data_IF_753251426568
#
_entry.id   IF_753251426568
#
_cell.length_a   1.000
_cell.length_b   1.000
_cell.length_c   1.000
_cell.angle_alpha   90.00
_cell.angle_beta   90.00
_cell.angle_gamma   90.00
#
_symmetry.space_group_name_H-M   'P 1'
#
loop_
_entity.id
_entity.type
_entity.pdbx_description
1 polymer ?
#
# COMPACT_ATOMS: atom_id res chain seq x y z
N UNK A 1 37.72 -7.76 -24.80
CA UNK A 1 36.34 -7.29 -24.03
C UNK A 1 36.29 -5.89 -25.38
N UNK A 2 37.54 -4.62 -24.91
CA UNK A 2 37.66 -3.67 -25.38
C UNK A 2 37.90 -3.17 -27.26
N UNK A 3 38.52 -4.32 -27.82
CA UNK A 3 38.62 -4.67 -28.78
C UNK A 3 37.74 -5.05 -29.96
N UNK A 4 36.89 -5.82 -29.29
CA UNK A 4 35.76 -6.72 -29.88
C UNK A 4 34.64 -6.02 -29.89
N UNK A 5 34.18 -4.97 -28.49
CA UNK A 5 33.43 -3.98 -28.97
C UNK A 5 33.35 -2.92 -30.05
N UNK A 6 34.88 -2.57 -30.12
CA UNK A 6 35.32 -1.64 -31.04
C UNK A 6 35.12 -2.08 -32.28
N UNK A 7 35.60 -3.25 -32.51
CA UNK A 7 35.48 -4.12 -34.32
C UNK A 7 33.99 -4.69 -34.08
N UNK A 8 33.00 -5.02 -33.34
CA UNK A 8 31.49 -4.98 -33.79
C UNK A 8 30.89 -3.71 -34.33
N UNK A 9 31.18 -2.92 -33.13
CA UNK A 9 30.36 -1.51 -33.29
C UNK A 9 31.27 -0.25 -33.68
N UNK A 10 32.04 -0.47 -34.71
CA UNK A 10 33.16 0.84 -35.34
C UNK A 10 32.40 1.93 -35.20
N UNK A 11 31.39 2.44 -35.55
CA UNK A 11 30.77 3.75 -36.10
C UNK A 11 29.46 3.95 -34.70
N UNK A 12 29.80 3.41 -33.85
CA UNK A 12 28.34 3.15 -32.98
C UNK A 12 29.47 3.85 -31.53
N UNK A 13 29.77 4.61 -31.28
CA UNK A 13 31.18 4.69 -29.53
C UNK A 13 29.87 5.19 -28.37
N UNK A 14 27.95 4.80 -28.76
CA UNK A 14 27.33 4.67 -27.73
C UNK A 14 27.18 3.22 -27.12
N UNK A 15 27.65 2.65 -27.61
CA UNK A 15 27.64 1.32 -27.95
C UNK A 15 28.77 0.48 -26.89
N UNK A 16 29.94 1.54 -26.90
CA UNK A 16 31.37 0.73 -26.12
C UNK A 16 31.16 0.86 -24.70
N UNK A 17 31.67 0.29 -24.54
CA UNK A 17 31.60 -0.27 -22.70
C UNK A 17 32.32 1.24 -21.83
N UNK A 18 31.36 1.61 -20.86
CA UNK A 18 31.40 3.10 -20.52
C UNK A 18 32.15 3.38 -18.96
N UNK A 19 32.34 1.71 -18.47
CA UNK A 19 33.34 1.70 -17.05
C UNK A 19 33.61 0.47 -17.41
N UNK A 20 34.68 0.19 -16.14
CA UNK A 20 34.76 -1.02 -15.49
C UNK A 20 35.42 -0.82 -14.54
N UNK A 21 35.44 -2.08 -13.32
CA UNK A 21 35.63 -1.74 -11.71
C UNK A 21 36.11 -3.01 -11.59
N UNK A 22 37.32 -2.93 -11.67
CA UNK A 22 38.30 -4.28 -11.06
C UNK A 22 38.29 -4.34 -9.50
N UNK A 23 38.09 -5.78 -8.96
CA UNK A 23 38.83 -5.86 -7.25
C UNK A 23 40.01 -6.70 -7.30
N UNK A 24 40.65 -6.92 -5.90
CA UNK A 24 41.06 -7.57 -5.30
C UNK A 24 40.85 -9.23 -5.57
N UNK A 25 41.57 -10.05 -5.35
CA UNK A 25 40.96 -11.55 -4.99
C UNK A 25 40.65 -11.60 -3.53
N UNK A 26 39.74 -12.27 -3.46
CA UNK A 26 39.51 -12.60 -2.10
C UNK A 26 39.91 -13.33 -1.49
N UNK A 27 39.89 -12.95 0.07
CA UNK A 27 40.85 -13.86 0.77
C UNK A 27 39.73 -14.12 2.20
N UNK A 28 39.76 -15.77 2.76
CA UNK A 28 38.94 -16.22 3.33
C UNK A 28 39.97 -16.37 5.00
N UNK A 29 39.91 -15.37 6.31
CA UNK A 29 39.83 -15.12 7.55
C UNK A 29 41.64 -14.99 7.19
N UNK A 30 41.51 -14.16 6.33
CA UNK A 30 43.18 -13.44 5.72
C UNK A 30 43.94 -14.33 5.37
N UNK A 31 43.51 -15.51 4.99
CA UNK A 31 44.31 -16.87 3.83
C UNK A 31 43.90 -17.09 2.79
N UNK A 32 44.70 -17.38 2.20
CA UNK A 32 44.33 -17.53 0.19
C UNK A 32 43.17 -18.74 0.60
N UNK A 33 42.26 -18.43 -0.33
CA UNK A 33 40.77 -19.44 -0.95
C UNK A 33 41.74 -20.57 -1.33
N UNK A 34 42.41 -22.12 -0.78
CA UNK A 34 42.66 -23.12 -1.55
C UNK A 34 42.16 -23.89 -1.13
N UNK A 35 41.32 -25.73 -2.24
CA UNK A 35 40.91 -26.36 -2.00
C UNK A 35 41.80 -27.10 -0.91
N UNK A 36 43.41 -27.46 -1.27
CA UNK A 36 44.33 -28.05 -0.79
C UNK A 36 44.66 -27.43 0.97
N UNK A 37 44.33 -26.71 1.25
CA UNK A 37 43.99 -26.15 1.96
C UNK A 37 43.20 -26.44 3.33
N UNK A 38 42.05 -27.21 2.32
CA UNK A 38 41.13 -26.98 3.94
C UNK A 38 40.39 -25.72 3.36
N UNK A 39 40.93 -24.25 3.03
CA UNK A 39 40.51 -23.27 3.58
C UNK A 39 39.39 -22.51 2.37
N UNK A 40 38.59 -23.07 2.48
CA UNK A 40 37.69 -22.89 1.25
C UNK A 40 36.00 -23.02 1.44
N UNK A 41 35.30 -22.32 0.93
CA UNK A 41 33.67 -22.16 1.06
C UNK A 41 33.15 -21.77 -0.48
N UNK A 42 32.15 -22.73 -0.81
CA UNK A 42 31.72 -22.41 -2.41
C UNK A 42 30.60 -21.29 -1.76
N UNK A 43 29.32 -20.42 -2.53
CA UNK A 43 28.51 -19.79 -2.28
C UNK A 43 27.62 -20.58 -1.76
N UNK A 44 26.82 -21.97 -1.78
CA UNK A 44 26.05 -22.63 -1.18
C UNK A 44 25.95 -22.64 0.33
N UNK A 45 27.52 -22.80 0.31
CA UNK A 45 28.05 -23.26 1.94
C UNK A 45 27.77 -22.22 2.73
N UNK A 46 28.30 -21.29 2.12
CA UNK A 46 28.20 -19.87 3.05
C UNK A 46 27.00 -19.02 2.76
N UNK A 47 26.01 -19.37 1.84
CA UNK A 47 24.62 -18.93 2.15
C UNK A 47 23.70 -19.93 3.37
N UNK A 48 24.31 -21.36 3.57
CA UNK A 48 23.35 -21.98 4.48
C UNK A 48 24.08 -21.59 5.76
N UNK A 49 25.26 -21.29 5.72
CA UNK A 49 26.26 -20.83 7.33
C UNK A 49 25.57 -19.58 7.49
N UNK A 50 25.80 -18.79 6.64
CA UNK A 50 25.13 -17.23 7.07
C UNK A 50 24.42 -16.41 6.91
N UNK A 51 23.23 -17.16 5.89
CA UNK A 51 22.00 -16.41 5.40
C UNK A 51 22.76 -15.58 3.96
N UNK A 52 22.10 -15.28 3.06
CA UNK A 52 21.78 -14.85 1.83
C UNK A 52 22.48 -12.95 2.30
N UNK A 53 22.03 -12.55 3.09
CA UNK A 53 22.12 -11.24 3.96
C UNK A 53 23.20 -11.36 4.70
N UNK A 54 23.26 -12.05 5.64
CA UNK A 54 24.52 -12.14 6.30
C UNK A 54 26.09 -12.54 5.63
N UNK A 55 25.59 -13.06 4.71
CA UNK A 55 26.53 -13.24 4.09
C UNK A 55 26.87 -12.03 3.01
N UNK A 56 26.30 -11.49 2.43
CA UNK A 56 26.24 -10.17 1.41
C UNK A 56 26.62 -8.85 2.23
N UNK A 57 26.30 -8.62 3.95
CA UNK A 57 27.16 -7.86 4.42
C UNK A 57 28.48 -7.93 4.54
N UNK A 58 28.99 -9.22 5.19
CA UNK A 58 30.26 -9.21 5.22
C UNK A 58 30.98 -8.63 4.12
N UNK A 59 30.84 -9.46 2.68
CA UNK A 59 30.97 -9.09 1.38
C UNK A 59 31.13 -7.89 1.13
N UNK A 60 30.15 -6.74 1.32
CA UNK A 60 30.42 -5.30 1.50
C UNK A 60 31.38 -4.51 2.31
N UNK A 61 31.75 -5.45 3.80
CA UNK A 61 32.58 -4.86 4.25
C UNK A 61 34.51 -5.53 3.77
N UNK A 62 34.13 -6.52 2.89
CA UNK A 62 35.61 -7.18 2.55
C UNK A 62 36.45 -6.56 1.98
N UNK A 63 36.19 -5.23 1.40
CA UNK A 63 37.09 -4.61 0.99
C UNK A 63 36.81 -3.60 -0.69
N UNK A 64 36.58 -2.63 -0.90
CA UNK A 64 36.35 -1.81 -1.92
C UNK A 64 37.87 -1.52 -3.16
N UNK A 65 38.81 -2.06 -3.02
CA UNK A 65 40.09 -1.67 -3.32
C UNK A 65 40.48 -2.47 -4.14
N UNK A 66 41.35 -2.20 -4.93
CA UNK A 66 42.03 -3.27 -5.90
C UNK A 66 43.02 -4.50 -5.36
N UNK A 67 43.40 -3.82 -4.12
CA UNK A 67 44.14 -5.09 -3.18
C UNK A 67 42.78 -6.10 -2.30
N UNK A 68 43.04 -7.18 -2.59
CA UNK A 68 42.75 -8.26 -1.89
C UNK A 68 41.79 -8.04 -0.69
N UNK A 69 40.19 -8.48 -1.12
CA UNK A 69 39.57 -7.92 -0.16
C UNK A 69 39.63 -9.47 0.62
N UNK A 70 38.87 -8.97 2.03
CA UNK A 70 38.86 -10.30 3.04
C UNK A 70 37.33 -10.72 3.64
N UNK A 71 36.93 -11.95 3.42
CA UNK A 71 35.84 -12.17 3.97
C UNK A 71 36.20 -13.18 5.67
N UNK A 72 35.79 -12.89 6.66
CA UNK A 72 35.83 -12.85 7.98
C UNK A 72 34.64 -13.42 8.19
N UNK A 73 34.84 -14.55 8.63
CA UNK A 73 33.33 -15.47 9.61
C UNK A 73 32.89 -14.91 10.77
N UNK A 74 33.58 -14.43 11.57
CA UNK A 74 33.38 -13.22 12.97
C UNK A 74 32.84 -11.91 12.14
N UNK A 75 32.81 -11.70 11.29
CA UNK A 75 32.02 -10.80 10.67
C UNK A 75 30.83 -10.74 10.25
N UNK A 76 30.61 -11.73 9.62
CA UNK A 76 29.72 -12.86 9.19
C UNK A 76 28.38 -12.86 10.32
N UNK A 77 29.24 -13.22 11.22
CA UNK A 77 27.98 -13.80 12.61
C UNK A 77 27.67 -12.98 13.12
N UNK A 78 28.79 -11.92 13.15
CA UNK A 78 27.79 -10.53 13.91
C UNK A 78 26.78 -9.60 12.82
N UNK A 79 27.17 -9.80 12.21
CA UNK A 79 26.40 -9.12 10.81
C UNK A 79 24.76 -9.79 11.15
N UNK A 80 24.93 -10.93 11.08
CA UNK A 80 23.51 -12.23 10.80
C UNK A 80 22.47 -11.46 12.62
N UNK A 81 23.65 -11.56 13.51
CA UNK A 81 23.04 -10.97 15.17
C UNK A 81 22.45 -9.80 15.47
N UNK A 82 23.21 -8.37 14.29
CA UNK A 82 22.86 -6.73 13.95
C UNK A 82 21.71 -6.84 13.04
N UNK A 83 21.74 -7.20 11.98
CA UNK A 83 20.25 -7.60 10.94
C UNK A 83 19.01 -8.34 11.83
N UNK A 84 19.24 -9.29 13.04
CA UNK A 84 18.11 -9.93 13.74
C UNK A 84 17.45 -8.86 14.99
N UNK A 85 18.72 -8.04 15.65
CA UNK A 85 18.86 -7.03 16.35
C UNK A 85 17.38 -6.19 15.66
N UNK A 86 17.88 -5.25 14.56
CA UNK A 86 17.39 -4.48 13.93
C UNK A 86 15.95 -4.97 13.64
N UNK A 87 15.54 -6.12 13.19
CA UNK A 87 14.20 -6.54 12.74
C UNK A 87 13.58 -6.61 14.09
N UNK A 88 14.00 -7.01 14.94
CA UNK A 88 13.45 -7.30 16.18
C UNK A 88 13.05 -5.80 17.00
N UNK A 89 13.78 -4.91 16.60
CA UNK A 89 14.14 -3.28 17.23
C UNK A 89 12.83 -2.81 16.37
N UNK A 90 12.66 -3.21 15.33
CA UNK A 90 11.45 -2.86 14.08
C UNK A 90 10.34 -3.33 14.59
N UNK A 91 10.01 -4.21 15.46
CA UNK A 91 9.07 -5.00 15.41
C UNK A 91 8.58 -4.12 16.59
N UNK A 92 9.24 -3.91 17.87
CA UNK A 92 8.90 -3.58 19.04
C UNK A 92 8.51 -2.19 18.72
N UNK A 93 9.00 -1.28 17.96
CA UNK A 93 8.90 0.20 17.45
C UNK A 93 7.52 0.33 17.13
N UNK A 94 7.24 -0.61 16.32
CA UNK A 94 5.44 -0.83 15.71
C UNK A 94 4.41 -0.84 16.84
N UNK A 95 5.00 -1.97 17.52
CA UNK A 95 4.08 -2.03 18.80
C UNK A 95 4.27 -0.98 20.07
N UNK A 96 4.98 -0.08 20.01
CA UNK A 96 4.70 0.90 20.50
C UNK A 96 4.06 2.19 20.29
N UNK A 97 4.09 2.13 18.58
CA UNK A 97 3.58 3.34 18.34
C UNK A 97 2.18 2.92 18.55
N UNK A 98 1.71 1.78 18.45
CA UNK A 98 0.21 1.17 17.93
C UNK A 98 -0.13 1.50 19.73
N UNK A 99 0.58 1.55 20.88
CA UNK A 99 0.31 1.35 22.33
C UNK A 99 0.25 2.96 22.66
N UNK A 100 0.68 3.69 21.67
CA UNK A 100 1.14 5.91 22.08
C UNK A 100 1.91 5.71 23.23
N UNK A 101 2.91 5.09 23.17
CA UNK A 101 4.37 4.66 24.02
C UNK A 101 5.73 5.64 23.00
N UNK A 102 5.08 6.02 21.73
CA UNK A 102 6.42 7.11 21.45
C UNK A 102 5.76 8.74 21.42
N UNK A 103 6.55 9.50 21.60
CA UNK A 103 5.72 10.66 21.51
C UNK A 103 5.58 11.43 20.31
N UNK A 104 4.23 11.96 20.20
CA UNK A 104 4.07 12.81 19.08
C UNK A 104 4.22 14.36 19.01
N UNK A 105 4.62 14.90 19.50
CA UNK A 105 4.60 16.70 19.37
C UNK A 105 5.92 16.90 18.52
N UNK A 106 5.63 18.01 18.39
CA UNK A 106 6.91 18.85 17.20
C UNK A 106 7.92 18.85 17.25
N UNK A 107 8.61 18.16 16.73
CA UNK A 107 10.01 17.21 16.75
C UNK A 107 10.90 18.40 17.30
N UNK A 108 10.93 19.28 18.04
CA UNK A 108 11.84 20.62 18.44
C UNK A 108 12.91 20.16 19.25
N UNK A 109 13.26 19.29 19.87
CA UNK A 109 13.94 18.85 21.28
C UNK A 109 15.75 18.93 20.44
N UNK A 110 16.42 19.70 21.39
CA UNK A 110 17.97 19.40 20.68
C UNK A 110 18.09 17.85 20.78
N UNK A 111 17.51 17.07 20.60
CA UNK A 111 18.05 15.16 20.75
C UNK A 111 17.55 15.22 19.36
N UNK A 112 16.13 15.70 19.20
CA UNK A 112 15.59 15.48 17.93
C UNK A 112 15.96 15.95 16.11
N UNK A 113 16.86 17.39 16.67
CA UNK A 113 17.35 18.08 15.85
C UNK A 113 18.69 17.72 15.27
N UNK A 114 19.33 17.26 16.75
CA UNK A 114 20.78 16.75 16.39
C UNK A 114 20.39 15.30 15.40
N UNK A 115 19.89 14.65 15.81
CA UNK A 115 19.69 13.59 15.50
C UNK A 115 18.70 13.41 13.77
N UNK A 116 18.16 14.10 13.41
CA UNK A 116 17.66 14.37 12.31
C UNK A 116 18.47 15.16 11.17
N UNK A 117 19.65 15.79 11.32
CA UNK A 117 20.34 16.72 10.83
C UNK A 117 21.84 15.17 10.66
N UNK A 118 22.26 14.50 11.58
CA UNK A 118 23.49 13.25 11.82
C UNK A 118 22.60 12.37 10.57
N UNK A 119 21.17 12.20 11.10
CA UNK A 119 20.87 11.12 9.77
C UNK A 119 20.72 11.39 8.00
N UNK A 120 20.05 13.22 8.01
CA UNK A 120 20.46 13.58 6.13
C UNK A 120 22.05 13.92 6.05
N UNK A 121 22.75 14.04 7.21
CA UNK A 121 24.44 13.64 6.57
C UNK A 121 24.98 12.27 6.39
N UNK A 122 24.66 11.15 6.84
CA UNK A 122 24.90 10.30 6.54
C UNK A 122 23.88 9.54 5.48
N UNK A 123 23.02 9.69 4.99
CA UNK A 123 22.15 10.07 3.87
C UNK A 123 22.81 9.76 2.91
N UNK A 124 23.14 11.32 2.96
CA UNK A 124 24.30 12.07 1.69
C UNK A 124 25.25 11.12 1.37
N UNK A 125 26.23 11.03 2.51
CA UNK A 125 27.90 10.45 2.13
C UNK A 125 27.19 9.19 2.12
N UNK A 126 26.52 7.82 2.50
CA UNK A 126 26.04 7.22 1.76
C UNK A 126 25.31 7.26 0.00
N UNK A 127 25.19 7.55 -0.17
CA UNK A 127 24.43 7.86 -1.65
C UNK A 127 25.67 8.18 -2.24
N UNK A 128 26.51 9.06 -2.29
CA UNK A 128 28.00 9.26 -2.43
C UNK A 128 28.89 8.02 -2.91
N UNK A 129 29.04 7.47 -1.66
CA UNK A 129 29.28 6.20 -1.38
C UNK A 129 29.51 5.28 -2.48
N UNK A 130 27.73 5.07 -2.52
CA UNK A 130 27.26 4.02 -3.66
C UNK A 130 27.37 4.33 -4.61
N UNK A 131 27.20 5.70 -5.22
CA UNK A 131 27.25 6.41 -6.39
C UNK A 131 29.21 6.03 -7.14
N UNK A 132 29.79 5.73 -6.04
CA UNK A 132 31.32 5.70 -6.43
C UNK A 132 31.34 4.52 -6.01
N UNK A 133 31.05 3.71 -5.61
CA UNK A 133 31.08 1.88 -5.69
C UNK A 133 31.89 1.61 -4.79
N UNK A 134 31.93 2.61 -3.42
CA UNK A 134 32.29 2.08 -2.19
C UNK A 134 31.59 1.44 -1.43
N UNK A 135 31.19 0.31 -1.42
CA UNK A 135 30.81 -0.33 -0.50
C UNK A 135 30.74 -0.52 0.87
N UNK A 136 32.00 -0.67 1.27
CA UNK A 136 32.71 -0.57 2.66
C UNK A 136 31.97 0.29 3.62
N UNK A 137 32.48 1.51 2.80
CA UNK A 137 31.85 3.52 3.15
C UNK A 137 31.13 3.33 3.48
N UNK A 138 30.04 2.93 2.11
CA UNK A 138 28.46 3.00 2.18
C UNK A 138 27.51 1.91 3.62
N UNK A 139 28.64 1.24 3.70
CA UNK A 139 28.01 0.27 4.90
C UNK A 139 28.45 0.97 6.18
N UNK A 140 29.95 1.50 6.15
CA UNK A 140 30.16 2.15 7.21
C UNK A 140 29.19 3.39 8.15
N UNK A 141 28.28 4.34 6.60
CA UNK A 141 27.94 4.95 7.49
C UNK A 141 26.37 5.29 7.23
N UNK A 142 25.99 3.83 5.99
CA UNK A 142 24.41 3.80 6.32
C UNK A 142 24.24 2.62 7.37
N UNK A 143 25.10 1.80 7.63
CA UNK A 143 24.15 1.14 8.74
C UNK A 143 25.19 0.73 10.16
N UNK A 144 26.57 1.29 9.93
CA UNK A 144 27.23 1.05 11.03
C UNK A 144 27.40 2.17 12.35
N UNK A 145 27.75 3.86 11.67
CA UNK A 145 27.57 4.96 12.21
C UNK A 145 25.64 5.22 12.19
N UNK A 146 24.86 4.57 11.18
CA UNK A 146 23.49 5.16 10.90
C UNK A 146 23.05 4.73 12.48
N UNK A 147 23.05 3.08 12.64
CA UNK A 147 22.74 2.45 13.96
C UNK A 147 23.11 3.27 15.28
N UNK A 148 24.82 3.61 15.63
CA UNK A 148 25.20 4.12 16.66
C UNK A 148 24.70 5.28 16.73
N UNK A 149 23.95 6.28 15.76
CA UNK A 149 23.28 7.83 15.76
C UNK A 149 21.56 6.98 16.27
N UNK A 150 20.96 6.58 15.71
CA UNK A 150 19.91 5.83 16.85
C UNK A 150 19.89 5.32 18.25
N UNK A 151 21.43 4.87 18.55
CA UNK A 151 21.51 3.84 19.92
C UNK A 151 21.40 5.19 20.91
N UNK A 152 22.59 6.27 20.31
CA UNK A 152 22.43 7.80 20.60
C UNK A 152 21.61 8.35 21.38
N UNK A 153 20.57 8.34 20.18
CA UNK A 153 19.48 9.44 20.43
C UNK A 153 18.15 8.79 21.22
N UNK A 154 18.29 7.59 21.32
CA UNK A 154 17.63 6.29 22.17
C UNK A 154 17.88 6.78 23.68
N UNK A 155 19.39 7.01 23.96
CA UNK A 155 20.05 6.99 25.43
C UNK A 155 19.19 8.47 25.60
N UNK A 156 19.81 9.03 24.87
CA UNK A 156 19.68 11.08 25.09
C UNK A 156 18.23 10.98 25.57
N UNK A 157 17.33 10.33 24.88
CA UNK A 157 15.66 10.18 25.06
C UNK A 157 15.50 9.51 26.34
N UNK A 158 15.77 8.70 26.63
CA UNK A 158 15.97 7.74 27.80
C UNK A 158 16.45 8.68 29.20
N UNK A 159 16.61 9.89 29.42
CA UNK A 159 16.46 10.81 30.23
C UNK A 159 15.54 11.29 30.46
N UNK A 160 15.98 12.59 31.02
CA UNK A 160 14.97 13.38 31.48
C UNK A 160 13.38 14.03 30.11
N UNK A 161 13.66 13.76 29.25
CA UNK A 161 13.13 14.41 28.54
C UNK A 161 11.91 13.06 27.94
N UNK A 162 11.50 11.87 28.51
CA UNK A 162 10.94 10.99 27.91
C UNK A 162 10.94 10.54 26.02
N UNK A 163 9.53 9.54 26.19
CA UNK A 163 10.34 8.48 25.06
C UNK A 163 10.56 9.25 23.42
N UNK A 164 10.99 8.56 23.10
CA UNK A 164 11.62 8.92 21.45
C UNK A 164 10.15 9.52 20.67
N UNK A 165 10.72 10.50 19.74
CA UNK A 165 9.81 10.82 18.70
C UNK A 165 9.08 9.75 17.61
N UNK A 166 7.60 9.66 17.35
CA UNK A 166 7.36 8.58 16.69
C UNK A 166 7.74 8.82 15.21
N UNK A 167 7.41 10.16 14.65
CA UNK A 167 7.84 10.62 13.18
C UNK A 167 9.51 10.63 12.77
N UNK A 168 10.20 10.66 13.52
CA UNK A 168 11.80 10.49 13.77
C UNK A 168 12.40 8.94 13.32
N UNK A 169 11.99 8.36 14.42
CA UNK A 169 11.96 6.67 14.47
C UNK A 169 11.39 6.27 13.39
N UNK A 170 10.00 6.25 13.08
CA UNK A 170 10.23 5.67 11.60
C UNK A 170 10.74 6.27 10.28
N UNK A 171 10.90 7.73 10.31
CA UNK A 171 11.81 8.06 9.64
C UNK A 171 13.18 7.49 9.39
N UNK A 172 14.08 6.96 10.31
CA UNK A 172 14.69 6.12 10.28
C UNK A 172 14.78 5.19 9.80
N UNK A 173 14.00 4.05 10.19
CA UNK A 173 13.25 3.00 9.98
C UNK A 173 13.09 2.58 7.96
N UNK A 174 12.28 3.73 8.10
CA UNK A 174 12.37 3.74 6.55
C UNK A 174 13.89 4.17 5.32
N UNK A 175 14.23 4.86 5.95
CA UNK A 175 15.49 5.55 5.23
C UNK A 175 16.58 4.27 5.92
N UNK A 176 16.72 3.34 6.89
CA UNK A 176 17.21 2.63 6.92
C UNK A 176 17.21 1.14 5.96
N UNK A 177 15.93 0.93 5.97
CA UNK A 177 15.07 -0.04 4.87
C UNK A 177 15.67 0.20 3.79
N UNK A 178 15.69 1.46 2.89
CA UNK A 178 15.96 1.60 1.86
C UNK A 178 17.36 1.81 1.77
N UNK A 179 18.39 2.39 2.36
CA UNK A 179 19.66 2.28 2.43
C UNK A 179 20.49 0.92 2.47
N UNK A 180 19.88 -0.03 3.14
CA UNK A 180 20.34 -0.89 3.09
C UNK A 180 20.11 -1.80 1.73
N UNK A 181 18.79 -1.65 1.25
CA UNK A 181 18.27 -2.67 0.38
C UNK A 181 18.77 -3.41 -0.99
N UNK A 182 20.44 -2.29 -1.29
CA UNK A 182 21.30 -3.26 -2.43
C UNK A 182 21.97 -4.05 -1.61
N UNK A 183 22.39 -4.03 -0.50
CA UNK A 183 23.49 -5.53 0.52
C UNK A 183 22.71 -6.58 1.04
N UNK A 184 21.32 -6.15 1.76
CA UNK A 184 20.13 -6.72 2.31
C UNK A 184 19.07 -6.77 1.86
N UNK A 185 18.97 -7.44 0.85
CA UNK A 185 17.53 -6.91 0.04
C UNK A 185 16.30 -8.02 1.24
N UNK A 186 16.65 -8.87 1.57
CA UNK A 186 15.58 -9.65 2.27
C UNK A 186 15.22 -8.86 3.34
N UNK A 187 16.14 -8.55 4.04
CA UNK A 187 15.50 -7.76 5.55
C UNK A 187 15.23 -6.61 5.15
N UNK A 188 15.61 -5.80 4.40
CA UNK A 188 14.80 -4.73 3.43
C UNK A 188 13.42 -4.57 3.52
N UNK A 189 13.08 -5.87 2.63
CA UNK A 189 11.73 -6.42 2.28
C UNK A 189 11.09 -6.30 3.22
N UNK A 190 11.74 -7.33 4.45
CA UNK A 190 11.03 -7.88 5.40
C UNK A 190 10.51 -6.01 6.29
N UNK A 191 11.74 -5.66 6.73
CA UNK A 191 11.74 -3.98 7.24
C UNK A 191 10.51 -3.67 6.56
N UNK A 192 10.12 -3.32 5.09
CA UNK A 192 9.16 -2.56 4.64
C UNK A 192 7.76 -3.44 4.51
N UNK A 193 7.66 -4.89 4.64
CA UNK A 193 6.44 -5.60 4.97
C UNK A 193 6.19 -5.02 6.28
N UNK A 194 7.07 -4.93 7.58
CA UNK A 194 6.52 -4.84 9.19
C UNK A 194 5.86 -3.20 8.76
N UNK A 195 6.37 -2.51 8.07
CA UNK A 195 5.87 -0.87 8.29
C UNK A 195 4.89 -0.70 7.20
N UNK A 196 4.61 -1.57 5.70
CA UNK A 196 4.00 -1.25 5.32
C UNK A 196 2.51 -2.42 4.71
N UNK A 197 2.32 -2.86 6.15
CA UNK A 197 1.14 -3.69 6.22
C UNK A 197 -0.47 -3.00 5.36
N UNK A 198 -0.47 -1.56 5.69
CA UNK A 198 -1.49 -0.92 5.04
C UNK A 198 -1.53 -0.51 3.17
N UNK A 199 0.17 -0.92 2.87
CA UNK A 199 0.46 -0.34 1.41
C UNK A 199 0.10 -1.90 0.60
N UNK A 200 0.64 -2.92 1.10
CA UNK A 200 0.22 -4.05 0.63
C UNK A 200 -0.95 -4.30 0.56
N UNK A 201 -1.59 -4.56 1.59
CA UNK A 201 -2.95 -4.43 2.03
C UNK A 201 -4.07 -3.65 0.57
N UNK A 202 -3.60 -2.45 0.67
CA UNK A 202 -4.18 -1.71 -0.40
C UNK A 202 -4.14 -2.20 -2.12
N UNK A 203 -2.47 -2.42 -1.99
CA UNK A 203 -2.28 -2.94 -3.67
C UNK A 203 -3.37 -4.25 -3.63
N UNK A 204 -3.39 -5.21 -2.55
CA UNK A 204 -4.23 -6.96 -3.10
C UNK A 204 -5.44 -5.98 -2.77
N UNK A 205 -6.41 -5.72 -1.72
CA UNK A 205 -7.56 -5.29 -2.35
C UNK A 205 -8.16 -4.16 -3.71
N UNK A 206 -7.25 -4.00 -3.67
CA UNK A 206 -7.66 -3.07 -5.03
C UNK A 206 -7.63 -3.60 -6.49
N UNK A 207 -6.40 -4.83 -6.33
CA UNK A 207 -6.51 -5.93 -7.69
C UNK A 207 -7.86 -6.91 -7.34
N UNK A 208 -8.30 -7.49 -6.24
CA UNK A 208 -9.55 -8.24 -5.72
C UNK A 208 -10.39 -7.18 -6.28
N UNK A 209 -10.71 -6.17 -6.18
CA UNK A 209 -12.06 -5.53 -6.55
C UNK A 209 -12.12 -5.22 -7.65
N UNK A 210 -10.66 -4.90 -8.54
CA UNK A 210 -11.16 -4.76 -9.87
C UNK A 210 -11.17 -6.34 -10.59
N UNK A 211 -10.66 -7.72 -10.05
CA UNK A 211 -11.03 -8.44 -10.51
C UNK A 211 -12.44 -9.11 -10.11
N UNK A 212 -13.01 -8.45 -9.07
CA UNK A 212 -14.68 -8.53 -8.90
C UNK A 212 -15.31 -7.73 -9.97
N UNK A 213 -15.17 -6.63 -10.05
CA UNK A 213 -15.77 -5.69 -10.60
C UNK A 213 -16.12 -6.49 -12.67
N UNK A 214 -14.32 -6.69 -12.92
CA UNK A 214 -14.88 -7.67 -14.18
C UNK A 214 -15.20 -9.09 -14.46
N UNK A 215 -15.59 -9.35 -13.10
CA UNK A 215 -16.38 -10.58 -12.58
C UNK A 215 -17.94 -10.52 -12.69
N UNK A 216 -18.31 -9.64 -12.41
CA UNK A 216 -19.83 -8.57 -11.98
C UNK A 216 -20.40 -8.40 -13.56
N UNK A 217 -19.67 -7.64 -14.49
CA UNK A 217 -19.46 -7.35 -15.85
C UNK A 217 -19.78 -8.55 -17.00
N UNK A 218 -18.67 -9.66 -16.07
CA UNK A 218 -19.25 -11.18 -17.17
C UNK A 218 -19.88 -11.39 -18.05
N UNK A 219 -20.37 -11.31 -18.81
CA UNK A 219 -22.03 -11.85 -19.37
C UNK A 219 -22.46 -13.40 -19.53
N UNK A 220 -20.92 -14.33 -19.18
CA UNK A 220 -20.92 -15.84 -18.69
C UNK A 220 -21.87 -15.93 -17.16
N UNK A 221 -22.35 -14.65 -16.41
CA UNK A 221 -23.28 -14.98 -14.77
C UNK A 221 -24.56 -14.31 -14.92
N UNK A 222 -25.35 -15.00 -14.47
CA UNK A 222 -26.83 -15.12 -14.49
C UNK A 222 -27.19 -13.61 -13.68
N UNK A 223 -26.42 -12.74 -13.19
CA UNK A 223 -26.77 -11.65 -12.68
C UNK A 223 -25.67 -10.79 -13.08
N UNK A 224 -25.04 -10.79 -13.94
CA UNK A 224 -24.23 -9.84 -15.05
C UNK A 224 -25.22 -8.60 -15.22
N UNK A 225 -24.44 -7.35 -14.56
CA UNK A 225 -24.73 -5.89 -14.92
C UNK A 225 -24.36 -5.45 -16.33
N UNK A 226 -25.77 -4.61 -16.93
CA UNK A 226 -25.46 -4.45 -18.17
C UNK A 226 -24.82 -3.07 -18.29
N UNK A 227 -24.94 -1.79 -17.29
CA UNK A 227 -24.45 -1.34 -16.88
C UNK A 227 -23.45 -1.24 -16.01
N UNK A 228 -22.03 -0.55 -16.35
CA UNK A 228 -21.07 -0.28 -14.97
C UNK A 228 -21.75 -0.15 -13.58
N UNK A 229 -21.19 -0.88 -12.26
CA UNK A 229 -22.32 -0.22 -11.15
C UNK A 229 -21.46 1.25 -10.82
N UNK A 230 -22.79 1.88 -10.15
CA UNK A 230 -22.31 3.11 -9.18
C UNK A 230 -22.33 2.72 -8.24
N UNK A 231 -22.53 2.40 -7.27
CA UNK A 231 -22.55 2.26 -5.91
C UNK A 231 -21.90 1.01 -5.47
N UNK A 232 -21.24 0.52 -4.25
CA UNK A 232 -20.81 -0.51 -3.41
C UNK A 232 -20.68 -0.63 -2.41
N UNK A 233 -21.19 -1.90 -1.53
CA UNK A 233 -20.35 -1.72 -0.13
C UNK A 233 -19.33 -2.87 -0.09
N UNK A 234 -18.46 -2.59 1.06
CA UNK A 234 -17.26 -2.83 1.39
C UNK A 234 -17.63 -3.48 2.45
N UNK A 235 -17.55 -4.87 2.58
CA UNK A 235 -17.56 -5.78 4.03
C UNK A 235 -16.23 -5.64 4.76
N UNK A 236 -16.03 -5.37 5.96
CA UNK A 236 -14.76 -5.17 6.85
C UNK A 236 -15.25 -6.30 8.03
N UNK A 237 -14.35 -7.35 8.16
CA UNK A 237 -13.88 -7.93 9.13
C UNK A 237 -13.25 -7.84 10.13
N UNK A 238 -13.48 -7.33 11.56
CA UNK A 238 -11.88 -7.03 12.88
C UNK A 238 -12.09 -8.24 12.73
N UNK A 239 -12.43 -9.14 13.50
CA UNK A 239 -12.44 -10.74 13.41
C UNK A 239 -12.80 -11.66 12.84
N UNK A 240 -12.19 -12.83 13.15
CA UNK A 240 -11.81 -14.21 11.90
C UNK A 240 -13.49 -14.90 12.27
N UNK A 241 -14.86 -15.17 11.53
CA UNK A 241 -15.65 -16.06 11.99
C UNK A 241 -15.38 -16.61 13.33
N UNK A 242 -16.43 -17.23 14.04
CA UNK A 242 -16.31 -18.19 14.93
C UNK A 242 -15.44 -19.72 14.69
N UNK A 243 -16.29 -20.04 13.53
CA UNK A 243 -15.34 -21.55 13.33
C UNK A 243 -13.89 -21.55 12.83
N UNK A 244 -13.74 -20.25 11.99
CA UNK A 244 -12.62 -19.67 11.51
C UNK A 244 -10.98 -19.73 12.95
N UNK A 245 -11.88 -18.44 13.80
CA UNK A 245 -11.20 -18.54 15.27
C UNK A 245 -10.93 -19.38 15.59
N UNK A 246 -11.80 -20.66 15.80
CA UNK A 246 -11.29 -21.93 16.50
C UNK A 246 -10.31 -22.82 16.15
N UNK A 247 -10.37 -22.93 14.95
CA UNK A 247 -9.21 -23.31 14.02
C UNK A 247 -8.17 -22.69 13.95
N UNK A 248 -7.81 -21.41 14.20
CA UNK A 248 -6.29 -21.30 14.12
C UNK A 248 -6.20 -21.31 15.51
N UNK A 249 -6.79 -21.02 16.64
CA UNK A 249 -6.58 -20.83 18.01
C UNK A 249 -5.98 -22.69 18.33
N UNK A 250 -6.60 -23.76 17.31
CA UNK A 250 -6.23 -25.08 17.36
C UNK A 250 -4.75 -25.41 17.08
N UNK A 251 -4.37 -24.46 16.14
CA UNK A 251 -3.36 -24.35 15.24
C UNK A 251 -2.16 -23.73 16.13
N UNK A 252 -2.77 -22.89 16.55
CA UNK A 252 -1.63 -22.01 17.31
C UNK A 252 -1.16 -23.04 18.61
N UNK A 253 -2.33 -23.52 18.82
CA UNK A 253 -1.97 -24.29 20.26
C UNK A 253 -1.01 -25.60 19.68
N UNK A 254 -0.98 -26.16 18.70
CA UNK A 254 -0.10 -26.80 17.92
C UNK A 254 1.09 -27.02 17.49
N UNK A 255 1.11 -25.28 17.10
CA UNK A 255 2.44 -24.52 16.64
C UNK A 255 3.34 -24.38 17.96
N UNK A 256 2.58 -23.90 19.14
CA UNK A 256 3.43 -23.85 20.40
C UNK A 256 3.91 -25.33 20.95
N UNK A 257 3.23 -26.03 20.93
CA UNK A 257 3.36 -27.87 21.63
C UNK A 257 4.59 -28.09 20.98
N UNK A 258 4.95 -27.79 19.24
CA UNK A 258 5.17 -29.02 18.19
C UNK A 258 6.40 -27.95 17.96
N UNK A 259 6.90 -27.20 18.57
CA UNK A 259 8.56 -26.00 18.42
C UNK A 259 8.55 -25.57 17.21
N UNK A 260 7.03 -25.18 16.57
CA UNK A 260 6.96 -24.04 15.49
C UNK A 260 6.55 -24.94 14.09
N UNK A 261 6.13 -26.27 14.38
CA UNK A 261 6.14 -27.22 13.26
C UNK A 261 4.86 -27.23 13.07
N UNK A 262 3.80 -27.06 12.16
CA UNK A 262 2.59 -27.64 12.31
C UNK A 262 2.65 -29.31 12.02
N UNK A 263 1.47 -30.05 12.34
CA UNK A 263 1.10 -31.50 12.15
C UNK A 263 0.75 -31.61 10.71
N UNK A 264 1.05 -32.82 10.52
CA UNK A 264 0.58 -33.30 9.07
C UNK A 264 -0.89 -33.04 9.11
N UNK A 265 -1.67 -33.02 7.63
CA UNK A 265 -2.86 -32.65 7.67
C UNK A 265 -3.69 -33.75 8.10
N UNK A 266 -3.45 -35.18 7.96
CA UNK A 266 -4.09 -36.64 8.18
C UNK A 266 -4.64 -35.89 10.34
N UNK A 267 -3.72 -35.61 11.20
CA UNK A 267 -3.75 -35.59 12.45
C UNK A 267 -4.27 -34.25 12.34
N UNK A 268 -4.15 -33.25 11.46
CA UNK A 268 -5.43 -31.83 11.70
C UNK A 268 -6.45 -31.86 11.46
N UNK A 269 -7.19 -33.09 10.21
CA UNK A 269 -8.23 -33.39 10.01
C UNK A 269 -8.93 -34.43 11.18
N UNK A 270 -8.32 -35.14 11.73
CA UNK A 270 -8.36 -35.92 13.02
C UNK A 270 -9.01 -35.36 14.19
N UNK A 271 -8.50 -34.08 14.36
CA UNK A 271 -8.54 -33.14 15.60
C UNK A 271 -9.81 -32.42 15.10
N UNK A 272 -10.03 -32.17 13.84
CA UNK A 272 -11.57 -30.96 13.58
C UNK A 272 -12.52 -31.98 13.58
N UNK A 273 -12.39 -33.19 13.43
CA UNK A 273 -13.84 -34.35 13.28
C UNK A 273 -13.83 -34.36 14.26
N UNK A 274 -13.07 -33.98 15.77
CA UNK A 274 -13.84 -34.53 16.76
C UNK A 274 -14.95 -33.39 17.38
N UNK A 275 -14.72 -32.13 17.12
CA UNK A 275 -15.48 -30.64 17.13
C UNK A 275 -16.98 -31.03 16.98
N UNK A 276 -18.14 -30.74 17.63
CA UNK A 276 -19.38 -30.75 17.41
C UNK A 276 -19.16 -29.36 16.35
N UNK A 277 -19.25 -28.13 16.41
CA UNK A 277 -19.38 -27.44 15.84
C UNK A 277 -18.47 -27.10 14.62
N UNK A 278 -18.02 -27.85 13.86
CA UNK A 278 -17.40 -27.95 12.91
C UNK A 278 -17.46 -28.59 11.82
N UNK A 279 -18.31 -29.51 12.29
CA UNK A 279 -19.28 -30.45 11.30
C UNK A 279 -20.14 -30.46 10.49
N UNK A 280 -20.93 -28.97 10.20
CA UNK A 280 -21.20 -28.35 9.45
C UNK A 280 -20.70 -27.38 8.51
N UNK A 281 -19.19 -27.19 8.80
CA UNK A 281 -18.61 -26.43 7.58
C UNK A 281 -16.90 -27.36 7.32
N UNK A 282 -17.18 -28.65 7.95
CA UNK A 282 -16.27 -29.36 7.52
C UNK A 282 -15.71 -29.65 5.94
N UNK A 283 -16.43 -29.70 4.68
CA UNK A 283 -16.15 -29.01 3.58
C UNK A 283 -15.27 -27.93 3.55
N UNK A 284 -15.56 -26.69 4.00
CA UNK A 284 -14.93 -25.49 4.15
C UNK A 284 -13.52 -25.64 4.87
N UNK A 285 -13.32 -26.43 5.91
CA UNK A 285 -12.52 -26.25 7.02
C UNK A 285 -11.25 -26.71 6.61
N UNK A 286 -10.99 -27.50 6.22
CA UNK A 286 -9.66 -28.54 5.67
C UNK A 286 -8.82 -27.24 4.31
N UNK A 287 -10.11 -27.19 3.09
CA UNK A 287 -9.32 -26.01 2.45
C UNK A 287 -8.71 -24.30 2.78
N UNK A 288 -9.38 -23.95 4.23
CA UNK A 288 -8.96 -22.99 5.03
C UNK A 288 -7.15 -23.59 5.73
N UNK A 289 -7.35 -24.75 6.33
CA UNK A 289 -6.02 -25.09 7.06
C UNK A 289 -4.92 -25.07 5.82
N UNK A 290 -5.27 -25.45 4.59
CA UNK A 290 -4.13 -25.49 3.56
C UNK A 290 -3.60 -24.04 3.70
N UNK A 291 -4.65 -23.23 3.12
CA UNK A 291 -4.42 -22.03 2.56
C UNK A 291 -3.73 -21.40 4.27
N UNK A 292 -4.32 -21.24 5.73
CA UNK A 292 -3.45 -21.29 6.43
C UNK A 292 -2.14 -21.44 6.82
N UNK A 293 -1.77 -23.14 6.10
CA UNK A 293 -0.31 -23.63 6.23
C UNK A 293 0.52 -22.71 5.30
N UNK A 294 -0.26 -22.80 4.02
CA UNK A 294 1.17 -21.62 2.86
C UNK A 294 1.17 -20.58 3.66
N UNK A 295 0.51 -20.15 3.91
CA UNK A 295 0.49 -18.62 5.11
C UNK A 295 1.35 -18.71 5.67
N UNK A 296 1.54 -19.80 6.73
CA UNK A 296 2.41 -20.32 7.62
C UNK A 296 4.20 -20.38 7.11
N UNK A 297 3.61 -21.00 5.79
CA UNK A 297 5.46 -21.10 5.76
C UNK A 297 5.51 -19.93 4.90
N UNK A 298 4.90 -18.89 4.22
CA UNK A 298 5.46 -17.94 4.29
C UNK A 298 6.12 -16.90 5.37
N UNK A 299 4.96 -16.81 6.09
CA UNK A 299 5.06 -15.46 7.15
C UNK A 299 5.11 -16.18 8.89
N UNK A 300 5.37 -17.81 8.86
CA UNK A 300 5.46 -17.80 10.09
C UNK A 300 4.47 -17.62 11.20
N UNK A 301 4.38 -17.42 12.34
CA UNK A 301 3.45 -16.94 13.43
C UNK A 301 2.43 -16.15 13.17
N UNK A 302 2.64 -15.21 12.47
CA UNK A 302 1.90 -14.11 12.14
C UNK A 302 1.02 -14.37 11.11
N UNK A 303 1.28 -15.66 10.72
CA UNK A 303 -0.29 -16.05 9.74
C UNK A 303 -1.47 -16.70 10.84
N UNK A 304 -1.15 -17.27 12.30
CA UNK A 304 -1.98 -17.49 13.19
C UNK A 304 -2.69 -16.33 13.71
N UNK A 305 -2.06 -15.22 14.03
CA UNK A 305 -2.89 -14.17 14.56
C UNK A 305 -4.72 -13.98 13.85
N UNK A 306 -5.16 -13.77 15.00
CA UNK A 306 -6.90 -14.02 15.29
C UNK A 306 -7.77 -12.92 14.52
N UNK A 307 -6.86 -11.26 14.66
CA UNK A 307 -7.42 -10.56 14.55
C UNK A 307 -6.03 -9.30 13.14
N UNK A 308 -6.70 -8.94 12.42
CA UNK A 308 -5.69 -7.56 11.93
C UNK A 308 -4.93 -6.86 12.78
N UNK A 309 -3.94 -6.51 12.44
CA UNK A 309 -2.64 -5.85 13.30
C UNK A 309 -3.05 -4.15 12.99
N UNK A 310 -4.00 -3.85 12.31
CA UNK A 310 -4.27 -2.37 11.91
C UNK A 310 -5.84 -2.24 11.56
N UNK A 311 -5.98 -1.07 11.71
CA UNK A 311 -7.68 -0.65 11.41
C UNK A 311 -7.89 -0.73 9.81
N UNK A 312 -8.43 -1.94 9.38
CA UNK A 312 -9.26 -1.91 7.85
C UNK A 312 -9.46 -0.63 7.14
N UNK A 313 -10.60 -0.33 8.74
CA UNK A 313 -12.02 0.80 7.98
C UNK A 313 -11.10 2.20 7.48
N UNK A 314 -10.51 2.30 8.53
CA UNK A 314 -9.54 3.78 8.66
C UNK A 314 -9.07 3.50 7.36
N UNK A 315 -7.73 2.62 6.80
CA UNK A 315 -6.90 2.60 5.94
C UNK A 315 -7.54 3.09 4.55
N UNK A 316 -8.60 2.14 4.23
CA UNK A 316 -9.93 2.46 3.16
C UNK A 316 -10.44 3.66 2.79
N UNK A 317 -10.29 4.40 4.10
CA UNK A 317 -11.42 5.78 4.40
C UNK A 317 -10.65 6.82 3.89
N UNK A 318 -9.37 6.36 4.40
CA UNK A 318 -8.06 7.60 4.14
C UNK A 318 -7.96 7.40 2.69
N UNK A 319 -7.99 6.65 1.80
CA UNK A 319 -7.77 6.33 0.48
C UNK A 319 -9.21 6.35 -0.51
N UNK A 320 -10.14 6.83 0.35
CA UNK A 320 -11.24 6.84 -0.75
C UNK A 320 -11.50 7.06 -1.81
N UNK A 321 -10.86 8.48 -2.37
CA UNK A 321 -10.85 9.16 -3.57
C UNK A 321 -10.20 8.00 -4.80
N UNK A 322 -8.59 7.38 -4.47
CA UNK A 322 -8.03 6.80 -4.87
C UNK A 322 -8.75 5.16 -5.28
N UNK A 323 -9.65 4.85 -4.67
CA UNK A 323 -10.59 3.75 -4.48
C UNK A 323 -11.50 3.74 -5.71
N UNK A 324 -12.14 5.01 -5.49
CA UNK A 324 -13.50 5.61 -5.90
C UNK A 324 -12.95 5.62 -7.63
N UNK A 325 -11.79 6.33 -7.66
CA UNK A 325 -11.21 6.92 -9.09
C UNK A 325 -10.95 5.19 -9.84
N UNK A 326 -10.32 4.36 -9.24
CA UNK A 326 -9.84 3.34 -9.58
C UNK A 326 -10.49 2.20 -9.97
N UNK A 327 -11.76 2.23 -9.51
CA UNK A 327 -13.16 1.10 -9.93
C UNK A 327 -14.07 1.82 -10.63
N UNK A 328 -13.96 3.06 -10.90
CA UNK A 328 -14.90 4.03 -11.48
C UNK A 328 -16.61 4.26 -10.97
N UNK A 329 -16.35 4.34 -9.53
CA UNK A 329 -16.99 4.22 -8.68
C UNK A 329 -18.12 5.50 -8.08
N UNK A 330 -19.05 5.87 -8.31
CA UNK A 330 -20.05 7.33 -7.31
C UNK A 330 -19.75 7.27 -6.24
N UNK A 331 -19.81 6.12 -5.54
CA UNK A 331 -19.52 6.37 -3.99
C UNK A 331 -19.43 4.90 -3.10
N UNK A 332 -18.88 4.55 -2.45
CA UNK A 332 -18.69 3.46 -1.58
C UNK A 332 -19.01 3.51 -0.27
N UNK A 333 -19.85 2.30 0.27
CA UNK A 333 -19.96 2.22 1.66
C UNK A 333 -19.10 1.18 2.44
N UNK A 334 -18.83 1.69 3.95
CA UNK A 334 -18.04 0.53 4.53
C UNK A 334 -19.05 0.19 5.57
N UNK A 335 -19.48 -1.39 5.91
CA UNK A 335 -19.93 -1.86 6.54
C UNK A 335 -19.23 -3.11 7.46
N UNK A 336 -19.29 -3.29 8.98
CA UNK A 336 -19.07 -4.27 9.70
C UNK A 336 -19.51 -5.81 9.69
N UNK A 337 -18.84 -6.51 9.53
CA UNK A 337 -19.80 -7.63 9.94
C UNK A 337 -20.69 -7.99 10.97
N UNK A 338 -20.27 -7.14 11.83
CA UNK A 338 -20.77 -7.56 13.37
C UNK A 338 -22.51 -6.78 13.52
N UNK A 339 -22.98 -5.74 12.04
CA UNK A 339 -23.96 -4.97 12.05
C UNK A 339 -25.14 -6.17 11.60
N UNK A 340 -26.19 -5.75 12.13
CA UNK A 340 -27.83 -6.79 11.88
C UNK A 340 -27.78 -6.70 10.72
N UNK A 341 -27.89 -5.99 9.62
CA UNK A 341 -27.86 -5.89 8.39
C UNK A 341 -27.43 -6.67 7.19
N UNK A 342 -26.24 -7.34 8.07
CA UNK A 342 -25.42 -8.14 7.12
C UNK A 342 -25.94 -9.74 7.13
N UNK A 343 -26.26 -9.88 5.77
CA UNK A 343 -26.36 -11.32 4.76
C UNK A 343 -25.00 -12.26 6.08
N UNK A 344 -25.92 -13.42 6.52
CA UNK A 344 -24.69 -14.35 7.72
C UNK A 344 -23.96 -14.99 6.29
N UNK A 345 -24.39 -15.04 5.29
CA UNK A 345 -23.26 -15.39 3.75
C UNK A 345 -21.95 -14.78 3.74
N UNK A 346 -22.96 -13.73 3.82
CA UNK A 346 -21.23 -12.76 3.93
C UNK A 346 -20.85 -12.32 5.08
N UNK A 347 -21.30 -12.63 5.85
CA UNK A 347 -20.39 -12.57 7.11
C UNK A 347 -19.67 -13.62 7.68
N UNK A 348 -20.00 -14.76 6.93
CA UNK A 348 -19.22 -16.14 7.20
C UNK A 348 -17.69 -15.97 6.19
N UNK A 349 -17.68 -15.07 5.42
CA UNK A 349 -17.03 -15.43 4.08
C UNK A 349 -15.81 -14.13 3.92
N UNK A 350 -16.27 -13.56 4.76
CA UNK A 350 -15.32 -12.04 5.12
C UNK A 350 -14.10 -12.66 6.38
N UNK A 351 -13.11 -12.25 5.98
CA UNK A 351 -11.96 -12.32 6.82
C UNK A 351 -11.20 -10.88 6.80
N UNK A 352 -10.26 -10.55 8.26
CA UNK A 352 -9.61 -9.88 8.25
C UNK A 352 -8.52 -9.75 7.59
N UNK A 353 -8.14 -8.08 6.64
CA UNK A 353 -7.14 -8.75 5.51
C UNK A 353 -7.65 -8.79 4.35
N UNK A 354 -9.11 -9.40 4.32
CA UNK A 354 -9.16 -9.10 2.62
C UNK A 354 -10.95 -8.88 2.51
N UNK A 355 -11.03 -7.67 2.85
CA UNK A 355 -12.59 -7.09 2.53
C UNK A 355 -13.20 -7.33 1.31
N UNK A 356 -14.83 -7.63 1.54
CA UNK A 356 -15.24 -8.24 0.17
C UNK A 356 -16.09 -6.94 -0.05
N UNK A 357 -16.21 -6.59 -1.33
CA UNK A 357 -17.06 -5.60 -2.30
C UNK A 357 -17.85 -6.76 -3.15
N UNK A 358 -19.10 -5.72 -2.43
CA UNK A 358 -20.50 -6.25 -3.39
C UNK A 358 -20.81 -4.97 -3.84
N UNK A 359 -21.27 -4.76 -5.51
CA UNK A 359 -21.54 -4.01 -6.39
C UNK A 359 -23.19 -4.11 -6.11
N UNK A 360 -23.57 -2.79 -5.92
CA UNK A 360 -24.92 -2.36 -6.11
C UNK A 360 -25.55 -2.02 -7.37
N UNK A 361 -27.33 -2.71 -7.74
CA UNK A 361 -27.27 -2.57 -8.89
C UNK A 361 -27.22 -1.16 -9.33
N UNK A 362 -27.42 -0.65 -10.31
CA UNK A 362 -27.54 0.79 -10.58
C UNK A 362 -28.87 1.33 -10.48
N UNK A 363 -29.07 2.82 -9.80
CA UNK A 363 -30.19 3.00 -9.59
C UNK A 363 -31.05 3.87 -10.42
N UNK A 364 -31.97 3.96 -10.57
CA UNK A 364 -32.67 4.83 -11.95
C UNK A 364 -32.25 6.39 -11.79
N UNK A 365 -31.99 6.96 -12.84
CA UNK A 365 -30.73 8.22 -13.05
C UNK A 365 -31.55 8.68 -14.07
N UNK A 366 -32.07 10.19 -14.02
CA UNK A 366 -32.33 11.55 -14.99
C UNK A 366 -31.59 12.32 -15.60
N UNK A 367 -31.07 12.13 -16.47
CA UNK A 367 -30.48 12.58 -17.68
C UNK A 367 -30.21 14.54 -17.79
N UNK A 368 -29.23 14.77 -17.30
CA UNK A 368 -29.29 16.24 -17.41
C UNK A 368 -28.36 16.56 -18.55
N UNK A 369 -28.81 17.86 -19.38
CA UNK A 369 -27.20 18.31 -20.29
C UNK A 369 -26.52 19.00 -19.54
N UNK A 370 -25.37 18.83 -19.73
CA UNK A 370 -23.97 19.65 -19.12
C UNK A 370 -23.13 20.36 -20.03
N UNK A 371 -23.99 21.78 -19.76
CA UNK A 371 -23.15 22.63 -21.67
C UNK A 371 -22.36 23.53 -20.54
N UNK A 372 -21.48 23.74 -21.63
CA UNK A 372 -20.05 24.27 -21.66
C UNK A 372 -20.29 25.74 -22.32
N UNK A 373 -19.93 26.82 -21.28
CA UNK A 373 -20.32 28.13 -21.84
C UNK A 373 -19.16 28.75 -21.65
N UNK A 374 -17.97 28.45 -21.71
CA UNK A 374 -16.70 28.98 -21.74
C UNK A 374 -16.22 29.30 -23.29
N UNK A 375 -15.53 30.47 -23.48
CA UNK A 375 -15.41 31.31 -24.79
C UNK A 375 -14.44 30.47 -24.82
N UNK A 376 -14.45 29.99 -26.36
CA UNK A 376 -13.10 29.46 -27.10
C UNK A 376 -12.70 28.06 -26.19
N UNK A 377 -13.29 27.16 -25.71
CA UNK A 377 -13.00 26.04 -25.40
C UNK A 377 -13.79 24.47 -26.45
N UNK A 378 -13.03 23.69 -26.84
CA UNK A 378 -13.34 23.13 -27.72
C UNK A 378 -14.08 21.59 -26.28
N UNK A 379 -14.55 22.09 -25.38
CA UNK A 379 -15.79 21.21 -25.16
C UNK A 379 -17.05 20.77 -25.04
N UNK A 380 -17.86 19.81 -25.59
CA UNK A 380 -18.89 20.22 -26.04
C UNK A 380 -20.40 20.19 -25.14
N UNK A 381 -21.34 20.69 -25.16
CA UNK A 381 -22.92 19.85 -24.24
C UNK A 381 -22.38 18.07 -24.46
N UNK A 382 -22.83 17.56 -22.98
CA UNK A 382 -22.73 16.47 -22.46
C UNK A 382 -24.05 15.50 -21.67
N UNK A 383 -24.78 14.69 -22.05
CA UNK A 383 -25.48 14.19 -21.14
C UNK A 383 -24.94 13.29 -20.17
N UNK A 384 -25.30 13.67 -19.35
CA UNK A 384 -24.65 13.19 -17.39
C UNK A 384 -26.29 12.57 -16.71
N UNK A 385 -25.87 11.20 -16.22
CA UNK A 385 -26.82 10.73 -15.60
C UNK A 385 -26.41 11.23 -14.37
N UNK A 386 -27.84 12.00 -13.27
CA UNK A 386 -27.58 12.39 -12.14
C UNK A 386 -29.14 11.14 -11.19
N UNK A 387 -28.04 10.78 -10.28
CA UNK A 387 -28.82 9.99 -9.03
C UNK A 387 -29.36 10.77 -8.11
N UNK A 388 -30.43 10.09 -7.36
CA UNK A 388 -30.74 11.07 -6.20
C UNK A 388 -29.52 10.55 -4.80
N UNK A 389 -29.24 11.83 -4.46
CA UNK A 389 -28.36 11.91 -3.85
C UNK A 389 -27.07 12.19 -4.02
N UNK A 390 -26.78 12.11 -5.64
CA UNK A 390 -25.51 12.47 -5.90
C UNK A 390 -24.77 14.15 -5.50
N UNK A 391 -23.65 14.36 -4.88
CA UNK A 391 -22.84 15.33 -4.84
C UNK A 391 -22.75 15.75 -5.79
N UNK A 392 -21.96 17.47 -5.79
CA UNK A 392 -21.75 18.38 -6.83
C UNK A 392 -20.23 17.57 -7.34
N UNK A 393 -19.88 17.29 -6.38
CA UNK A 393 -18.27 16.57 -6.78
C UNK A 393 -18.39 14.88 -7.12
N UNK A 394 -19.50 14.47 -7.02
CA UNK A 394 -19.83 12.95 -7.74
C UNK A 394 -20.08 13.30 -9.25
N UNK A 395 -20.86 14.62 -9.62
CA UNK A 395 -21.86 14.70 -10.76
C UNK A 395 -20.23 15.56 -11.71
N UNK A 396 -19.78 16.00 -11.45
CA UNK A 396 -17.78 16.26 -11.54
C UNK A 396 -17.25 15.16 -11.83
N UNK A 397 -16.69 14.49 -11.26
CA UNK A 397 -16.31 13.07 -11.36
C UNK A 397 -17.32 12.20 -12.64
N UNK A 398 -18.57 11.82 -13.40
CA UNK A 398 -18.86 11.33 -13.80
C UNK A 398 -19.05 12.56 -14.89
N UNK A 399 -18.95 13.63 -15.24
CA UNK A 399 -18.96 14.58 -15.71
C UNK A 399 -16.98 14.55 -17.11
N UNK A 400 -16.15 14.19 -15.79
CA UNK A 400 -14.76 13.54 -16.30
C UNK A 400 -14.86 12.39 -16.61
N UNK A 401 -15.27 11.25 -16.70
CA UNK A 401 -15.62 9.80 -16.59
C UNK A 401 -16.52 9.91 -18.28
N UNK A 402 -17.35 10.66 -18.76
CA UNK A 402 -18.11 10.81 -20.00
C UNK A 402 -17.11 11.42 -20.83
N UNK A 403 -16.47 12.64 -20.54
CA UNK A 403 -16.10 13.60 -21.25
C UNK A 403 -14.37 13.54 -21.66
N UNK A 404 -13.39 12.34 -21.70
CA UNK A 404 -12.10 12.26 -21.53
C UNK A 404 -11.41 13.76 -21.73
N UNK A 405 -11.82 14.75 -22.76
CA UNK A 405 -11.51 15.79 -22.68
C UNK A 405 -10.81 16.62 -22.05
N UNK A 406 -11.66 16.62 -21.05
CA UNK A 406 -11.06 17.02 -19.67
C UNK A 406 -9.75 16.63 -19.00
N UNK A 407 -8.91 16.92 -19.29
CA UNK A 407 -7.41 16.49 -18.60
C UNK A 407 -7.44 16.51 -17.06
N UNK A 408 -6.72 15.84 -16.13
CA UNK A 408 -6.80 15.65 -14.68
C UNK A 408 -6.17 17.23 -14.20
N UNK A 409 -5.53 17.98 -15.36
CA UNK A 409 -5.00 18.99 -14.84
C UNK A 409 -6.35 20.61 -14.65
N UNK A 410 -7.30 20.58 -15.19
CA UNK A 410 -8.30 21.37 -15.28
C UNK A 410 -9.56 21.05 -14.10
N UNK A 411 -9.63 22.27 -13.44
CA UNK A 411 -10.62 22.35 -12.22
C UNK A 411 -12.06 22.11 -12.82
N UNK A 412 -12.94 21.89 -12.32
CA UNK A 412 -14.29 21.66 -13.00
C UNK A 412 -15.62 22.31 -11.68
N UNK A 413 -15.88 23.63 -12.78
CA UNK A 413 -17.20 23.90 -11.81
C UNK A 413 -18.25 23.75 -12.15
N UNK A 414 -19.21 23.32 -11.30
CA UNK A 414 -20.43 23.48 -11.50
C UNK A 414 -21.49 24.69 -11.23
N UNK A 415 -22.67 24.70 -12.26
CA UNK A 415 -22.95 26.16 -11.82
C UNK A 415 -24.56 25.83 -12.24
N UNK A 416 -25.13 26.40 -11.84
CA UNK A 416 -27.13 26.51 -12.00
C UNK A 416 -27.43 27.59 -13.06
N UNK A 417 -28.58 27.46 -13.51
CA UNK A 417 -29.27 29.07 -13.94
C UNK A 417 -30.20 29.30 -13.28
N UNK A 418 -30.57 30.66 -12.88
CA UNK A 418 -30.90 31.32 -11.59
C UNK A 418 -32.48 30.93 -12.22
N UNK A 419 -32.44 30.98 -13.43
CA UNK A 419 -33.87 30.97 -13.64
C UNK A 419 -34.29 29.30 -14.41
N UNK A 420 -34.92 28.22 -13.49
CA UNK A 420 -34.86 26.93 -13.98
C UNK A 420 -35.47 26.62 -15.39
N UNK A 421 -36.12 27.25 -15.76
CA UNK A 421 -37.05 27.07 -16.95
C UNK A 421 -36.91 27.64 -17.97
N UNK A 422 -36.47 28.73 -18.13
CA UNK A 422 -35.91 29.80 -19.47
C UNK A 422 -34.67 30.15 -19.11
N UNK A 423 -33.62 29.54 -18.22
CA UNK A 423 -32.47 30.07 -18.09
C UNK A 423 -31.38 29.92 -19.44
N UNK A 424 -31.45 28.39 -19.92
CA UNK A 424 -31.14 27.48 -21.25
C UNK A 424 -31.68 28.47 -22.18
N UNK A 425 -32.98 29.08 -22.65
CA UNK A 425 -32.89 30.12 -23.63
C UNK A 425 -32.70 31.56 -23.27
N UNK A 426 -31.71 32.04 -22.79
CA UNK A 426 -31.71 33.30 -22.57
C UNK A 426 -30.10 33.89 -23.30
N UNK A 427 -29.71 34.53 -24.32
CA UNK A 427 -28.73 34.62 -24.68
C UNK A 427 -27.26 34.60 -23.96
N UNK A 428 -26.73 34.07 -23.75
CA UNK A 428 -25.32 33.97 -23.31
C UNK A 428 -24.68 34.92 -23.80
N UNK A 429 -24.25 35.79 -23.14
CA UNK A 429 -23.20 37.20 -23.16
C UNK A 429 -21.78 37.02 -23.26
N UNK A 430 -21.28 37.31 -24.31
CA UNK A 430 -19.78 37.01 -24.32
C UNK A 430 -18.35 37.61 -23.53
N UNK A 431 -19.15 38.83 -22.85
CA UNK A 431 -18.20 39.46 -21.93
C UNK A 431 -18.23 38.93 -20.65
N UNK A 432 -19.30 37.95 -20.34
CA UNK A 432 -19.99 37.60 -18.59
C UNK A 432 -20.92 36.36 -19.21
N UNK A 433 -20.01 35.34 -19.59
CA UNK A 433 -20.97 34.39 -19.68
C UNK A 433 -21.75 33.50 -18.33
N UNK A 434 -21.31 33.62 -17.56
CA UNK A 434 -21.77 33.16 -16.27
C UNK A 434 -22.69 34.57 -15.43
N UNK A 435 -23.29 35.57 -16.12
CA UNK A 435 -23.90 36.25 -15.53
C UNK A 435 -25.23 35.87 -14.97
N UNK A 436 -25.90 34.82 -15.75
CA UNK A 436 -26.99 34.13 -14.98
C UNK A 436 -26.81 32.85 -14.52
N UNK A 437 -25.81 32.85 -13.90
CA UNK A 437 -25.45 31.29 -13.22
C UNK A 437 -24.88 31.66 -12.09
N UNK A 438 -25.37 30.46 -11.02
CA UNK A 438 -24.96 30.77 -9.61
C UNK A 438 -24.21 29.51 -9.65
N UNK A 439 -23.02 29.58 -9.29
CA UNK A 439 -22.16 28.39 -8.74
C UNK A 439 -22.55 27.22 -7.46
N UNK A 440 -22.81 25.78 -7.86
CA UNK A 440 -23.01 25.05 -6.67
C UNK A 440 -21.53 24.88 -6.12
N UNK A 441 -21.44 24.46 -4.86
CA UNK A 441 -20.52 24.17 -4.09
C UNK A 441 -20.66 22.16 -4.34
N UNK A 442 -19.26 22.09 -4.03
CA UNK A 442 -18.88 20.81 -3.75
C UNK A 442 -19.70 19.82 -3.09
N UNK A 443 -20.40 20.25 -1.82
CA UNK A 443 -21.06 19.42 -0.98
C UNK A 443 -22.20 19.49 -1.51
N UNK A 444 -23.03 20.54 -2.11
CA UNK A 444 -24.13 20.06 -2.29
C UNK A 444 -24.65 19.05 -2.92
N UNK A 445 -26.29 18.47 -2.50
CA UNK A 445 -26.92 17.30 -2.82
C UNK A 445 -27.56 17.48 -3.79
N UNK A 446 -28.02 16.40 -4.92
CA UNK A 446 -28.70 16.43 -6.13
C UNK A 446 -30.35 15.75 -5.41
N UNK A 447 -31.31 16.35 -5.34
CA UNK A 447 -32.50 15.33 -5.15
C UNK A 447 -33.36 15.31 -6.45
N UNK A 448 -33.43 13.96 -6.52
CA UNK A 448 -34.00 13.36 -8.24
C UNK A 448 -36.00 13.54 -7.80
N UNK A 449 -36.75 13.80 -8.54
CA UNK A 449 -37.90 13.40 -8.77
C UNK A 449 -38.67 12.60 -9.91
N UNK A 450 -38.05 11.32 -9.60
CA UNK A 450 -38.24 10.30 -10.51
C UNK A 450 -39.51 10.50 -11.47
N UNK A 451 -40.76 10.62 -10.67
CA UNK A 451 -41.99 10.74 -11.46
C UNK A 451 -42.32 12.05 -12.18
N UNK A 452 -41.26 12.80 -12.12
CA UNK A 452 -41.62 14.35 -13.14
C UNK A 452 -40.23 14.47 -13.64
N UNK A 453 -39.30 13.85 -13.58
CA UNK A 453 -38.03 13.65 -14.26
C UNK A 453 -37.52 15.21 -13.72
N UNK A 454 -37.98 15.29 -12.33
CA UNK A 454 -37.16 17.30 -12.18
C UNK A 454 -35.90 17.03 -11.52
N UNK A 455 -35.07 17.60 -11.38
CA UNK A 455 -33.62 17.52 -10.51
C UNK A 455 -33.73 19.12 -9.54
N UNK A 456 -33.23 19.06 -8.36
CA UNK A 456 -33.17 20.30 -7.52
C UNK A 456 -31.79 20.08 -6.57
N UNK A 457 -31.31 20.98 -6.21
CA UNK A 457 -30.13 20.75 -5.42
C UNK A 457 -30.50 21.89 -4.14
N UNK A 458 -30.60 20.93 -3.40
CA UNK A 458 -30.00 21.60 -1.84
C UNK A 458 -28.88 22.04 -1.38
N UNK A 459 -28.86 23.08 -1.18
CA UNK A 459 -27.46 23.67 -0.53
C UNK A 459 -28.13 24.62 0.98
N UNK A 460 -27.04 24.20 1.99
CA UNK A 460 -27.44 24.85 2.96
C UNK A 460 -28.99 25.23 3.55
N UNK A 461 -29.71 23.85 3.18
CA UNK A 461 -31.21 24.06 3.87
C UNK A 461 -32.09 24.33 2.91
N UNK A 462 -31.73 25.25 1.68
CA UNK A 462 -32.84 25.86 0.58
C UNK A 462 -32.74 24.83 -0.62
N UNK A 463 -33.76 24.29 -0.80
CA UNK A 463 -33.98 23.27 -2.51
C UNK A 463 -34.34 24.19 -3.24
N UNK A 464 -33.54 24.48 -4.44
CA UNK A 464 -33.46 24.79 -5.98
C UNK A 464 -33.37 24.17 -6.73
N UNK A 465 -34.69 24.33 -7.72
CA UNK A 465 -34.56 23.51 -8.80
C UNK A 465 -33.77 24.05 -10.27
N UNK A 466 -33.82 23.22 -10.86
CA UNK A 466 -32.19 23.07 -11.38
C UNK A 466 -32.32 23.26 -13.27
N UNK A 467 -33.33 22.77 -13.31
CA UNK A 467 -33.78 22.10 -14.76
C UNK A 467 -33.25 20.87 -15.77
N UNK A 468 -33.23 21.55 -16.89
CA UNK A 468 -32.75 19.89 -17.59
C UNK A 468 -31.22 20.52 -18.22
N UNK A 469 -30.96 21.59 -17.95
CA UNK A 469 -29.16 22.00 -18.32
C UNK A 469 -28.78 22.45 -16.68
N UNK A 470 -27.40 22.25 -16.71
CA UNK A 470 -26.70 22.64 -16.10
C UNK A 470 -25.00 23.23 -16.77
N UNK A 471 -24.36 23.97 -16.07
CA UNK A 471 -23.49 24.33 -16.59
C UNK A 471 -22.28 24.57 -16.34
N UNK A 472 -21.13 23.56 -17.13
CA UNK A 472 -20.15 23.44 -16.59
C UNK A 472 -18.82 24.25 -16.84
N UNK A 473 -17.36 24.70 -16.21
CA UNK A 473 -16.73 25.31 -16.76
C UNK A 473 -15.12 24.45 -16.65
N UNK A 474 -14.69 23.92 -17.31
CA UNK A 474 -13.25 23.68 -17.05
C UNK A 474 -11.68 24.05 -17.29
N UNK A 475 -11.26 24.55 -16.43
CA UNK A 475 -10.22 25.58 -16.78
C UNK A 475 -8.74 24.78 -16.82
#
# INVERSE_FOLDING_TARGET
MLYNHVAIWPDQPEMWPKSMRANGHLLLNNEKMSKNTGNFMTLVEGIETFSADGMRLSLADAGDAVEDANFVFNMADAAILRLYNLTDWVKEMVELRNQNGLRRDSCNSFADRVFANEMNKNIRITAQSYEATLFKEALKYGFFEYQALRDMYREICGGQDGAMNETLVFRFIETQALILSPICPHIGEQIWQILGKAAVFMRDVIADFRARLKNSMSSKKKNAFIAPPSESVIYVAKEFPAWQKYVLQLLENQAKNNNGVLPDNKSIAQLLGKEQLLKKFARKTMPFVQMIKEQYEQKGMAALASACAFDQAAILLENREYIENALELDRFFIKYTDEPDVELVIAETVVPGAPLIHFLPPKESVTIIARNVHVANGLFDVDVPVVDGDSVAVVTRKLRRINKSIKPRFTVSLFRYQDPNAGDRKMIANSSPLSINEQLQDDDIFVVDHEKSAVAVKSNGSTHHVGETIVYVAQ
#
